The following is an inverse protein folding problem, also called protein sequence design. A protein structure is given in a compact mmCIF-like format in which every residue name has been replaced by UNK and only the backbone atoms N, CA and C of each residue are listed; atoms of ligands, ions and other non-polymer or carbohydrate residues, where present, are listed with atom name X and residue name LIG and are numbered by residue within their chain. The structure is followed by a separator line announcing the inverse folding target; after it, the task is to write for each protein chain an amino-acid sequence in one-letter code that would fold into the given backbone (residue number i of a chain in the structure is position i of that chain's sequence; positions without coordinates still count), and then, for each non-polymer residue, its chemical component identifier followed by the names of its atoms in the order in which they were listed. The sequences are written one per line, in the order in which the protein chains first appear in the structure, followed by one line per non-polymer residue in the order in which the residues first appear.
data_IF_883279423230
#
_entry.id   IF_883279423230
#
_cell.length_a   1.000
_cell.length_b   1.000
_cell.length_c   1.000
_cell.angle_alpha   90.00
_cell.angle_beta   90.00
_cell.angle_gamma   90.00
#
_symmetry.space_group_name_H-M   'P 1'
#
loop_
_entity.id
_entity.type
_entity.pdbx_description
1 polymer ?
#
# COMPACT_ATOMS: atom_id res chain seq x y z
N UNK A 1 -15.47 55.31 -36.98
CA UNK A 1 -15.86 53.91 -36.09
C UNK A 1 -16.44 53.23 -37.43
N UNK A 2 -15.48 51.74 -36.94
CA UNK A 2 -15.59 50.65 -37.50
C UNK A 2 -16.73 50.01 -38.42
N UNK A 3 -16.98 49.49 -39.85
CA UNK A 3 -17.61 49.06 -40.57
C UNK A 3 -17.33 47.58 -39.72
N UNK A 4 -18.60 46.78 -40.64
CA UNK A 4 -18.61 45.07 -40.32
C UNK A 4 -19.90 44.56 -40.89
N UNK A 5 -19.31 44.66 -42.75
CA UNK A 5 -20.13 43.78 -43.76
C UNK A 5 -18.72 42.95 -44.05
N UNK A 6 -19.17 41.46 -43.27
CA UNK A 6 -18.93 40.08 -44.18
C UNK A 6 -19.33 38.99 -43.35
N UNK A 7 -20.35 38.37 -43.79
CA UNK A 7 -20.40 37.30 -44.92
C UNK A 7 -20.12 36.40 -44.67
N UNK A 8 -21.18 35.34 -45.53
CA UNK A 8 -20.75 33.72 -45.55
C UNK A 8 -21.06 32.42 -44.45
N UNK A 9 -22.70 32.60 -44.25
CA UNK A 9 -23.11 30.75 -44.40
C UNK A 9 -21.99 29.77 -44.52
N UNK A 10 -21.66 28.89 -44.00
CA UNK A 10 -21.95 27.45 -44.14
C UNK A 10 -22.68 26.50 -43.29
N UNK A 11 -23.78 26.26 -43.19
CA UNK A 11 -24.81 24.86 -44.07
C UNK A 11 -23.99 23.32 -43.26
N UNK A 12 -24.37 22.76 -42.02
CA UNK A 12 -24.59 21.36 -42.29
C UNK A 12 -23.49 20.11 -42.04
N UNK A 13 -23.23 20.38 -40.39
CA UNK A 13 -22.83 18.59 -40.43
C UNK A 13 -23.78 17.85 -39.78
N UNK A 14 -24.57 16.76 -39.91
CA UNK A 14 -24.86 16.41 -39.48
C UNK A 14 -24.15 15.69 -37.95
N UNK A 15 -25.37 15.77 -37.05
CA UNK A 15 -25.41 15.38 -35.56
C UNK A 15 -25.57 13.75 -36.21
N UNK A 16 -24.66 12.36 -36.40
CA UNK A 16 -24.58 10.94 -35.91
C UNK A 16 -25.36 11.33 -34.79
N UNK A 17 -26.61 10.30 -35.46
CA UNK A 17 -28.24 10.17 -34.50
C UNK A 17 -27.57 9.10 -34.06
N UNK A 18 -26.96 8.97 -32.76
CA UNK A 18 -26.51 7.84 -32.28
C UNK A 18 -28.30 6.84 -31.65
N UNK A 19 -28.11 6.07 -32.00
CA UNK A 19 -29.13 4.95 -32.34
C UNK A 19 -28.53 4.52 -30.78
N UNK A 20 -30.38 4.48 -30.05
CA UNK A 20 -29.99 4.03 -28.48
C UNK A 20 -29.71 2.26 -28.64
N UNK A 21 -28.45 2.36 -27.92
CA UNK A 21 -28.16 1.45 -27.79
C UNK A 21 -28.19 0.63 -26.92
N UNK A 22 -29.22 -0.41 -26.63
CA UNK A 22 -29.57 -1.31 -25.68
C UNK A 22 -28.06 -1.92 -24.88
N UNK A 23 -27.81 -0.99 -23.72
CA UNK A 23 -26.44 -1.41 -23.26
C UNK A 23 -27.46 -1.70 -22.32
N UNK A 24 -27.31 -3.28 -22.33
CA UNK A 24 -27.39 -4.39 -21.24
C UNK A 24 -26.71 -3.63 -20.28
N UNK A 25 -27.20 -3.86 -19.08
CA UNK A 25 -26.72 -3.35 -17.70
C UNK A 25 -25.14 -4.45 -17.37
N UNK A 26 -23.76 -3.42 -17.75
CA UNK A 26 -22.47 -3.73 -17.19
C UNK A 26 -22.56 -3.72 -15.83
N UNK A 27 -22.51 -5.31 -15.12
CA UNK A 27 -22.20 -5.79 -14.12
C UNK A 27 -21.16 -4.90 -13.53
N UNK A 28 -21.38 -4.84 -12.30
CA UNK A 28 -19.79 -3.81 -11.40
C UNK A 28 -19.20 -4.39 -11.07
N UNK A 29 -18.14 -3.92 -12.02
CA UNK A 29 -16.48 -4.47 -11.86
C UNK A 29 -16.26 -4.84 -10.50
N UNK A 30 -16.02 -6.23 -9.75
CA UNK A 30 -15.90 -6.16 -8.91
C UNK A 30 -14.46 -5.68 -8.34
N UNK A 31 -13.99 -5.07 -7.22
CA UNK A 31 -13.16 -4.52 -7.03
C UNK A 31 -11.66 -5.30 -7.05
N UNK A 32 -10.63 -5.02 -8.17
CA UNK A 32 -9.61 -5.92 -8.07
C UNK A 32 -8.64 -6.19 -6.62
N UNK A 33 -8.41 -7.37 -6.22
CA UNK A 33 -7.64 -7.68 -5.13
C UNK A 33 -6.27 -7.45 -5.90
N UNK A 34 -5.50 -6.48 -5.30
CA UNK A 34 -4.07 -6.61 -6.05
C UNK A 34 -3.03 -7.40 -4.57
N UNK A 35 -2.28 -8.66 -5.00
CA UNK A 35 -1.51 -8.71 -3.66
C UNK A 35 -0.40 -7.91 -4.25
N UNK A 36 0.30 -7.28 -3.43
CA UNK A 36 1.68 -6.65 -3.91
C UNK A 36 2.77 -7.70 -3.38
N UNK A 37 2.58 -8.42 -2.33
CA UNK A 37 3.01 -9.36 -1.98
C UNK A 37 3.21 -10.75 -2.61
N UNK A 38 3.97 -11.82 -2.71
CA UNK A 38 5.37 -11.53 -2.33
C UNK A 38 6.10 -10.75 -3.44
N UNK A 39 6.84 -10.07 -3.15
CA UNK A 39 7.95 -9.44 -4.45
C UNK A 39 8.22 -10.16 -4.96
N UNK A 40 8.75 -9.72 -6.42
CA UNK A 40 9.37 -10.52 -7.55
C UNK A 40 10.99 -10.60 -7.26
N UNK A 41 11.76 -11.63 -7.55
CA UNK A 41 13.33 -11.64 -7.06
C UNK A 41 14.04 -10.63 -7.62
N UNK A 42 13.72 -9.73 -8.95
CA UNK A 42 13.87 -8.62 -9.21
C UNK A 42 14.23 -7.85 -8.70
N UNK A 43 13.17 -7.72 -7.59
CA UNK A 43 12.49 -6.26 -6.78
C UNK A 43 13.43 -6.36 -5.23
N UNK A 44 13.67 -7.92 -5.19
CA UNK A 44 14.53 -7.98 -4.04
C UNK A 44 16.10 -8.01 -3.71
N UNK A 45 16.28 -8.15 -5.14
CA UNK A 45 17.84 -8.16 -5.56
C UNK A 45 18.09 -6.42 -5.41
N UNK A 46 16.93 -5.46 -6.38
CA UNK A 46 17.13 -4.01 -5.86
C UNK A 46 17.04 -3.54 -4.71
N UNK A 47 16.33 -4.13 -3.80
CA UNK A 47 16.46 -3.84 -2.86
C UNK A 47 18.13 -4.11 -2.15
N UNK A 48 18.70 -5.15 -2.00
CA UNK A 48 19.96 -5.80 -1.93
C UNK A 48 20.96 -4.45 -2.46
N UNK A 49 20.99 -4.41 -3.26
CA UNK A 49 21.77 -3.44 -3.97
C UNK A 49 21.75 -1.91 -3.13
N UNK A 50 20.41 -1.44 -3.48
CA UNK A 50 20.48 0.10 -2.86
C UNK A 50 20.68 -0.51 -1.10
N UNK A 51 20.29 -1.38 -0.22
CA UNK A 51 21.10 -1.38 1.07
C UNK A 51 22.39 -1.57 1.56
N UNK A 52 23.10 -2.00 0.11
CA UNK A 52 24.66 -2.01 -0.52
C UNK A 52 25.15 -0.46 0.07
N UNK A 53 24.34 0.22 -0.99
CA UNK A 53 25.05 1.72 -1.68
C UNK A 53 24.65 2.72 -0.26
N UNK A 54 23.58 1.80 0.43
CA UNK A 54 23.36 3.04 1.66
C UNK A 54 24.32 2.73 2.72
N UNK A 55 25.02 1.65 2.62
CA UNK A 55 25.75 0.95 4.36
C UNK A 55 27.60 1.69 3.61
N UNK A 56 27.43 1.89 2.53
CA UNK A 56 29.23 1.84 1.35
C UNK A 56 29.04 3.90 1.67
N UNK A 57 27.68 4.05 1.09
CA UNK A 57 27.63 5.65 0.63
C UNK A 57 27.73 6.61 1.91
N UNK A 58 26.55 6.03 2.69
CA UNK A 58 25.42 7.13 3.62
C UNK A 58 25.29 7.16 4.72
N UNK A 59 26.09 7.63 5.44
CA UNK A 59 25.87 7.51 7.21
C UNK A 59 24.62 8.85 7.46
N UNK A 60 23.39 7.80 6.31
CA UNK A 60 22.44 8.65 7.19
C UNK A 60 21.45 7.96 8.20
N UNK A 61 21.57 6.72 8.77
CA UNK A 61 21.03 6.00 9.85
C UNK A 61 21.22 6.22 11.28
N UNK A 62 22.34 7.14 11.80
CA UNK A 62 22.23 7.49 12.94
C UNK A 62 23.30 8.59 12.83
N UNK A 63 22.99 9.41 14.17
CA UNK A 63 24.42 10.53 14.20
C UNK A 63 25.79 10.11 14.78
N UNK A 64 25.19 8.43 15.49
CA UNK A 64 26.71 8.06 16.00
C UNK A 64 27.01 6.55 15.53
N UNK A 65 25.85 6.19 14.47
CA UNK A 65 26.55 4.43 13.26
C UNK A 65 27.42 5.57 12.35
N UNK A 66 28.74 5.40 12.52
CA UNK A 66 29.35 6.07 11.68
C UNK A 66 30.16 4.86 11.21
N UNK A 67 29.54 3.38 10.75
CA UNK A 67 30.05 2.49 10.43
C UNK A 67 30.14 2.06 8.68
N UNK A 68 31.25 2.97 8.25
CA UNK A 68 31.24 2.46 6.41
C UNK A 68 31.58 1.09 6.81
N UNK A 69 30.58 0.33 6.41
CA UNK A 69 30.62 -1.12 6.21
C UNK A 69 31.83 -1.47 4.83
N UNK A 70 32.46 -2.63 4.75
CA UNK A 70 33.21 -2.65 3.33
C UNK A 70 32.60 -3.09 2.45
N UNK A 71 32.05 -3.24 1.37
CA UNK A 71 31.60 -4.20 0.43
C UNK A 71 31.39 -5.35 0.37
N UNK A 72 31.73 -6.06 1.05
CA UNK A 72 31.41 -7.16 1.01
C UNK A 72 30.75 -7.74 2.80
N UNK A 73 31.27 -6.75 3.89
CA UNK A 73 30.70 -6.86 4.82
C UNK A 73 29.20 -6.25 4.58
N UNK A 74 28.70 -5.05 3.89
CA UNK A 74 27.77 -4.86 3.42
C UNK A 74 26.93 -5.13 2.54
N UNK A 75 27.45 -6.32 1.90
CA UNK A 75 26.68 -7.14 0.46
C UNK A 75 26.38 -8.02 1.93
N UNK A 76 26.75 -8.85 2.61
CA UNK A 76 26.52 -9.76 3.84
C UNK A 76 25.05 -9.60 4.22
N UNK A 77 25.48 -8.45 5.02
CA UNK A 77 24.39 -7.84 5.84
C UNK A 77 23.33 -7.26 5.31
N UNK A 78 23.16 -7.19 3.75
CA UNK A 78 21.90 -6.82 3.24
C UNK A 78 21.40 -7.66 2.91
N UNK A 79 21.92 -8.66 2.54
CA UNK A 79 20.93 -9.86 1.91
C UNK A 79 20.22 -10.73 3.33
N UNK A 80 20.93 -11.04 4.16
CA UNK A 80 20.59 -11.20 5.68
C UNK A 80 19.10 -10.54 6.45
N UNK A 81 19.06 -8.81 5.93
CA UNK A 81 18.60 -7.73 6.30
C UNK A 81 16.98 -8.17 5.37
N UNK A 82 16.98 -8.20 4.12
CA UNK A 82 16.55 -9.02 2.57
C UNK A 82 15.60 -10.06 3.42
N UNK A 83 16.16 -10.87 3.46
CA UNK A 83 15.92 -12.21 3.69
C UNK A 83 14.90 -12.20 4.83
N UNK A 84 15.27 -11.65 6.33
CA UNK A 84 14.91 -11.69 7.15
C UNK A 84 13.24 -10.76 7.29
N UNK A 85 13.33 -9.69 6.20
CA UNK A 85 12.00 -9.09 5.99
C UNK A 85 11.34 -9.30 5.12
N UNK A 86 11.58 -10.31 4.28
CA UNK A 86 10.58 -11.34 3.51
C UNK A 86 9.90 -11.82 4.06
N UNK A 87 10.90 -12.73 4.49
CA UNK A 87 10.14 -13.44 6.04
C UNK A 87 9.20 -13.06 6.67
N UNK A 88 9.52 -12.24 7.35
CA UNK A 88 8.49 -11.39 8.46
C UNK A 88 6.98 -11.13 7.50
N UNK A 89 7.55 -10.19 6.64
CA UNK A 89 6.56 -10.04 5.56
C UNK A 89 4.84 -10.63 5.00
N UNK A 90 5.48 -12.04 4.56
CA UNK A 90 5.04 -13.16 4.33
C UNK A 90 4.22 -13.85 5.22
N UNK A 91 4.57 -13.96 6.75
CA UNK A 91 3.31 -14.11 7.60
C UNK A 91 2.15 -13.05 7.72
N UNK A 92 2.54 -11.70 7.94
CA UNK A 92 1.62 -10.74 7.91
C UNK A 92 0.90 -10.38 6.91
N UNK A 93 1.47 -10.94 5.48
CA UNK A 93 0.70 -10.94 4.06
C UNK A 93 -0.56 -11.83 4.20
N UNK A 94 -0.17 -13.26 4.36
CA UNK A 94 -1.18 -14.36 4.98
C UNK A 94 -2.03 -14.20 5.76
N UNK A 95 -2.39 -13.29 7.17
CA UNK A 95 -3.00 -13.27 7.80
C UNK A 95 -3.68 -11.88 7.86
N UNK A 96 -3.46 -11.42 6.31
CA UNK A 96 -4.35 -9.88 6.25
C UNK A 96 -6.18 -10.25 5.84
N UNK A 97 -6.16 -11.71 5.64
CA UNK A 97 -7.48 -11.82 4.93
C UNK A 97 -8.51 -12.50 5.65
N UNK A 98 -7.97 -12.38 7.44
CA UNK A 98 -8.93 -12.77 8.47
C UNK A 98 -9.70 -11.88 9.88
N UNK A 99 -10.01 -11.17 9.06
CA UNK A 99 -10.30 -9.69 10.45
C UNK A 99 -11.77 -9.40 10.11
N UNK A 100 -12.62 -9.81 9.68
CA UNK A 100 -14.30 -9.69 9.08
C UNK A 100 -14.99 -10.81 10.50
N UNK A 101 -14.91 -10.97 11.17
CA UNK A 101 -15.90 -11.76 12.26
C UNK A 101 -15.68 -10.97 13.78
N UNK A 102 -16.22 -10.00 13.82
CA UNK A 102 -16.61 -9.28 14.62
C UNK A 102 -17.92 -10.21 15.81
N UNK A 103 -18.20 -10.43 16.68
CA UNK A 103 -19.34 -10.32 17.28
C UNK A 103 -19.00 -9.14 19.16
N UNK A 104 -19.78 -8.47 18.96
CA UNK A 104 -20.21 -7.72 19.37
C UNK A 104 -21.49 -8.42 20.48
N UNK A 105 -21.23 -8.45 22.02
CA UNK A 105 -22.07 -8.99 23.20
C UNK A 105 -21.11 -9.79 23.92
N UNK A 106 -20.88 -9.06 25.37
CA UNK A 106 -21.43 -9.18 26.38
C UNK A 106 -20.64 -8.23 27.50
N UNK A 107 -21.13 -6.77 27.30
CA UNK A 107 -21.53 -6.12 29.03
C UNK A 107 -22.23 -7.36 29.78
N UNK A 108 -21.81 -7.68 30.51
CA UNK A 108 -22.03 -8.44 32.04
C UNK A 108 -21.40 -7.74 32.75
N UNK A 109 -21.36 -6.56 33.99
CA UNK A 109 -21.28 -6.34 34.80
C UNK A 109 -21.63 -7.67 36.23
N UNK A 110 -19.91 -7.61 37.03
CA UNK A 110 -20.85 -8.20 38.49
C UNK A 110 -20.02 -7.15 39.19
N UNK A 111 -20.50 -7.08 40.48
CA UNK A 111 -19.72 -5.93 41.52
C UNK A 111 -19.37 -6.98 42.61
N UNK A 112 -18.21 -7.55 42.63
CA UNK A 112 -17.55 -8.31 43.17
C UNK A 112 -16.75 -6.66 44.57
N UNK A 113 -17.68 -6.33 45.80
CA UNK A 113 -17.44 -6.23 46.56
C UNK A 113 -16.65 -6.57 47.74
N UNK A 114 -15.07 -6.60 47.59
CA UNK A 114 -14.63 -7.11 48.97
C UNK A 114 -14.89 -6.08 49.80
N UNK A 115 -15.97 -6.44 50.37
CA UNK A 115 -15.83 -5.91 52.49
C UNK A 115 -15.16 -7.42 52.94
N UNK A 116 -14.02 -6.14 54.22
CA UNK A 116 -13.75 -7.12 55.01
C UNK A 116 -12.18 -7.34 54.48
N UNK A 117 -11.66 -6.41 55.60
CA UNK A 117 -11.28 -7.44 56.96
C UNK A 117 -10.12 -6.27 57.48
N UNK A 118 -10.74 -5.44 58.67
CA UNK A 118 -10.25 -4.67 59.47
C UNK A 118 -9.90 -5.56 60.90
N UNK A 119 -8.48 -5.63 61.02
CA UNK A 119 -7.66 -6.45 61.93
C UNK A 119 -6.16 -5.71 62.01
N UNK A 120 -5.37 -5.02 63.16
CA UNK A 120 -5.63 -4.23 64.06
C UNK A 120 -4.82 -3.48 64.66
#
# INVERSE_FOLDING_TARGET
MSDAESTMEVESQEQPKQEPQDRKPEKPRSPASFSIWPPTQRTRDAVVDRLIETMTTTPLLSPTATVTLSADEASAAARLIEEDAFAAAGGSARLGGQRDADPAGLLEGDQQAHDGDRQG
#
